data_IF_193320841597
#
_entry.id   IF_193320841597
#
_cell.length_a   1.000
_cell.length_b   1.000
_cell.length_c   1.000
_cell.angle_alpha   90.00
_cell.angle_beta   90.00
_cell.angle_gamma   90.00
#
_symmetry.space_group_name_H-M   'P 1'
#
loop_
_entity.id
_entity.type
_entity.pdbx_description
1 polymer ?
#
# COMPACT_ATOMS: atom_id res chain seq x y z
N UNK A 1 -18.97 -32.81 -23.01
CA UNK A 1 -17.94 -31.94 -22.13
C UNK A 1 -18.17 -31.10 -22.73
N UNK A 2 -18.25 -30.19 -23.46
CA UNK A 2 -18.01 -28.58 -24.39
C UNK A 2 -19.12 -27.15 -22.75
N UNK A 3 -20.04 -27.99 -22.71
CA UNK A 3 -20.84 -26.58 -21.70
C UNK A 3 -20.01 -26.56 -20.21
N UNK A 4 -18.91 -27.13 -20.06
CA UNK A 4 -18.10 -26.98 -18.53
C UNK A 4 -16.92 -26.08 -18.48
N UNK A 5 -16.24 -25.83 -19.68
CA UNK A 5 -15.18 -24.58 -20.09
C UNK A 5 -15.94 -23.15 -20.25
N UNK A 6 -16.98 -23.24 -20.45
CA UNK A 6 -17.99 -22.29 -20.51
C UNK A 6 -18.08 -21.30 -19.87
N UNK A 7 -18.32 -21.79 -18.12
CA UNK A 7 -18.60 -21.34 -17.36
C UNK A 7 -17.19 -20.78 -16.51
N UNK A 8 -16.23 -21.34 -16.06
CA UNK A 8 -15.08 -21.06 -16.80
C UNK A 8 -13.97 -19.75 -17.02
N UNK A 9 -13.73 -19.39 -17.58
CA UNK A 9 -13.00 -18.17 -18.18
C UNK A 9 -14.20 -17.02 -17.88
N UNK A 10 -15.53 -16.94 -18.15
CA UNK A 10 -16.35 -16.10 -17.29
C UNK A 10 -16.22 -15.93 -15.95
N UNK A 11 -15.92 -16.74 -15.40
CA UNK A 11 -15.67 -16.57 -13.41
C UNK A 11 -14.18 -15.85 -13.17
N UNK A 12 -13.18 -16.29 -13.89
CA UNK A 12 -11.90 -15.42 -14.21
C UNK A 12 -11.69 -13.97 -14.10
N UNK A 13 -11.93 -13.59 -15.33
CA UNK A 13 -12.18 -12.49 -15.82
C UNK A 13 -12.55 -10.97 -14.69
N UNK A 14 -13.95 -11.61 -13.76
CA UNK A 14 -14.45 -10.92 -13.30
C UNK A 14 -14.15 -10.56 -11.78
N UNK A 15 -12.80 -11.42 -11.47
CA UNK A 15 -12.15 -11.23 -10.27
C UNK A 15 -11.06 -10.45 -9.79
N UNK A 16 -10.73 -10.24 -11.14
CA UNK A 16 -9.64 -9.61 -11.44
C UNK A 16 -9.11 -7.74 -10.92
N UNK A 17 -10.95 -7.35 -10.99
CA UNK A 17 -10.99 -6.22 -10.70
C UNK A 17 -11.58 -5.51 -9.70
N UNK A 18 -11.16 -6.57 -8.29
CA UNK A 18 -11.29 -5.42 -7.05
C UNK A 18 -9.81 -5.43 -6.41
N UNK A 19 -8.68 -5.53 -7.19
CA UNK A 19 -7.36 -5.20 -6.01
C UNK A 19 -6.83 -3.69 -6.11
N UNK A 20 -7.57 -2.66 -6.98
CA UNK A 20 -7.26 -1.50 -6.93
C UNK A 20 -8.29 -0.80 -5.49
N UNK A 21 -7.20 -0.85 -4.57
CA UNK A 21 -6.88 0.31 -3.33
C UNK A 21 -5.73 0.30 -3.06
N UNK A 22 -5.08 1.62 -2.46
CA UNK A 22 -3.84 2.11 -2.89
C UNK A 22 -3.14 1.80 -2.66
N UNK A 23 -1.83 1.39 -3.39
CA UNK A 23 -0.33 1.66 -2.83
C UNK A 23 0.15 2.49 -2.14
N UNK A 24 0.40 2.82 -0.75
CA UNK A 24 1.18 3.54 -0.33
C UNK A 24 2.20 2.85 0.65
N UNK A 25 3.35 2.41 0.37
CA UNK A 25 4.46 2.46 1.40
C UNK A 25 5.65 2.21 0.84
N UNK A 26 6.41 3.13 0.66
CA UNK A 26 7.84 3.23 0.34
C UNK A 26 8.62 3.03 1.79
N UNK A 27 9.44 1.88 1.61
CA UNK A 27 10.65 1.95 2.46
C UNK A 27 11.10 0.41 2.13
N UNK A 28 12.31 0.60 2.29
CA UNK A 28 13.77 -0.28 2.04
C UNK A 28 13.71 -1.63 1.28
N UNK A 29 14.64 -1.61 -0.02
CA UNK A 29 15.41 -2.56 -0.87
C UNK A 29 15.61 -4.14 -0.28
N UNK A 30 15.29 -4.85 -1.00
CA UNK A 30 15.85 -5.89 -1.63
C UNK A 30 14.83 -6.64 -2.24
N UNK A 31 15.37 -6.85 -3.96
CA UNK A 31 14.45 -7.22 -4.90
C UNK A 31 13.21 -7.39 -5.59
N UNK A 32 12.35 -5.88 -4.66
CA UNK A 32 10.58 -5.76 -5.23
C UNK A 32 10.42 -6.19 -6.37
N UNK A 33 9.44 -7.07 -7.36
CA UNK A 33 8.73 -6.80 -8.37
C UNK A 33 8.12 -5.23 -7.94
N UNK A 34 8.63 -4.51 -8.66
CA UNK A 34 7.92 -2.97 -8.29
C UNK A 34 6.24 -3.04 -8.15
N UNK A 35 5.18 -2.59 -7.27
CA UNK A 35 3.74 -2.27 -7.34
C UNK A 35 3.50 -2.21 -8.76
N UNK A 36 4.19 -1.21 -9.36
CA UNK A 36 3.83 -1.12 -10.61
C UNK A 36 4.05 -2.05 -11.73
N UNK A 37 5.60 -3.04 -11.87
CA UNK A 37 5.24 -4.00 -11.99
C UNK A 37 4.29 -5.09 -12.20
N UNK A 38 3.69 -5.34 -11.04
CA UNK A 38 2.91 -6.30 -10.73
C UNK A 38 1.02 -6.07 -11.48
N UNK A 39 0.89 -4.86 -11.48
CA UNK A 39 -0.08 -3.63 -12.08
C UNK A 39 0.34 -3.93 -13.53
N UNK A 40 0.94 -3.94 -14.63
CA UNK A 40 1.80 -4.51 -15.70
C UNK A 40 0.86 -5.45 -15.94
N UNK A 41 1.51 -6.61 -15.26
CA UNK A 41 2.04 -7.60 -15.76
C UNK A 41 0.18 -8.82 -15.21
N UNK A 42 -0.39 -7.51 -14.37
CA UNK A 42 -2.13 -8.40 -14.04
C UNK A 42 -3.13 -7.78 -15.06
N UNK A 43 -2.70 -6.29 -16.12
CA UNK A 43 -3.11 -5.64 -16.99
C UNK A 43 -2.76 -6.62 -18.74
N UNK A 44 -1.63 -7.52 -18.64
CA UNK A 44 -1.16 -7.94 -20.02
C UNK A 44 -1.93 -9.49 -19.41
N UNK A 45 -2.26 -9.86 -18.36
CA UNK A 45 -2.86 -11.35 -18.02
C UNK A 45 -4.58 -11.43 -18.14
N UNK A 46 -5.22 -9.92 -17.52
CA UNK A 46 -6.52 -9.69 -17.99
C UNK A 46 -6.54 -9.44 -19.39
N UNK A 47 -6.16 -8.92 -20.18
CA UNK A 47 -6.23 -8.98 -22.27
C UNK A 47 -5.86 -10.69 -22.52
N UNK A 48 -5.22 -11.28 -21.56
CA UNK A 48 -5.19 -12.71 -22.52
C UNK A 48 -6.41 -13.46 -22.31
N UNK A 49 -7.05 -13.46 -20.60
CA UNK A 49 -8.24 -14.02 -21.10
C UNK A 49 -9.28 -13.31 -21.46
N UNK A 50 -9.77 -11.99 -21.89
CA UNK A 50 -11.04 -11.37 -22.35
C UNK A 50 -10.23 -11.82 -24.13
N UNK A 51 -9.43 -12.21 -24.37
CA UNK A 51 -9.01 -12.70 -25.94
C UNK A 51 -9.32 -13.87 -26.03
N UNK A 52 -8.92 -14.88 -24.44
CA UNK A 52 -9.43 -16.59 -25.02
C UNK A 52 -11.31 -16.63 -24.71
N UNK A 53 -11.37 -15.54 -24.15
CA UNK A 53 -13.25 -15.44 -24.05
C UNK A 53 -13.62 -14.84 -24.93
N UNK A 54 -13.16 -13.73 -26.45
CA UNK A 54 -13.61 -13.42 -27.46
C UNK A 54 -13.23 -14.95 -28.60
N UNK A 55 -12.21 -15.30 -28.74
CA UNK A 55 -11.80 -16.08 -29.84
C UNK A 55 -12.28 -17.68 -29.45
N UNK A 56 -12.99 -18.11 -28.35
CA UNK A 56 -13.77 -19.26 -28.08
C UNK A 56 -15.41 -19.23 -28.48
N UNK A 57 -15.99 -16.86 -28.57
CA UNK A 57 -17.36 -17.12 -28.76
C UNK A 57 -17.38 -17.20 -30.61
N UNK A 58 -16.09 -16.79 -31.30
CA UNK A 58 -16.03 -16.80 -32.23
C UNK A 58 -15.66 -18.06 -33.00
N UNK A 59 -15.10 -18.79 -32.56
CA UNK A 59 -14.68 -19.87 -32.53
C UNK A 59 -16.17 -21.30 -32.71
N UNK A 60 -16.95 -20.87 -32.03
CA UNK A 60 -18.39 -21.72 -31.78
C UNK A 60 -19.46 -21.02 -32.37
N UNK A 61 -19.81 -21.98 -33.69
CA UNK A 61 -20.62 -21.32 -34.74
C UNK A 61 -21.81 -21.78 -34.18
N UNK A 62 -22.48 -22.92 -32.90
CA UNK A 62 -23.49 -22.56 -32.73
C UNK A 62 -23.94 -21.28 -31.71
N UNK A 63 -23.06 -20.92 -31.09
CA UNK A 63 -23.21 -19.65 -30.39
C UNK A 63 -23.30 -18.49 -30.61
N UNK A 64 -22.34 -18.26 -32.14
CA UNK A 64 -22.40 -16.94 -32.72
C UNK A 64 -24.03 -17.33 -34.12
N UNK A 65 -24.48 -18.18 -34.13
CA UNK A 65 -25.66 -18.28 -34.26
C UNK A 65 -26.24 -17.98 -34.02
N UNK A 66 -26.63 -17.99 -32.63
CA UNK A 66 -28.13 -17.81 -31.08
C UNK A 66 -27.59 -16.42 -31.07
N UNK A 67 -26.65 -15.76 -31.00
CA UNK A 67 -26.15 -14.37 -31.13
C UNK A 67 -26.90 -13.69 -31.99
N UNK A 68 -26.14 -13.84 -33.26
CA UNK A 68 -27.10 -13.69 -34.52
C UNK A 68 -28.65 -13.57 -34.60
N UNK A 69 -29.14 -14.61 -34.63
CA UNK A 69 -30.54 -14.95 -34.07
C UNK A 69 -31.29 -13.83 -33.03
N UNK A 70 -30.68 -13.82 -32.23
CA UNK A 70 -30.89 -12.32 -30.48
C UNK A 70 -30.35 -11.46 -31.55
N UNK A 71 -29.97 -10.53 -32.64
CA UNK A 71 -29.92 -9.49 -32.78
C UNK A 71 -28.73 -8.89 -32.46
N UNK A 72 -27.65 -9.69 -31.41
CA UNK A 72 -26.57 -9.29 -30.64
C UNK A 72 -25.66 -9.25 -30.76
N UNK A 73 -25.12 -9.48 -32.75
CA UNK A 73 -24.18 -9.96 -33.21
C UNK A 73 -23.32 -8.15 -33.37
N UNK A 74 -24.11 -7.24 -33.25
CA UNK A 74 -23.20 -5.84 -33.35
C UNK A 74 -22.84 -5.40 -32.33
N UNK A 75 -23.57 -5.78 -31.29
CA UNK A 75 -23.03 -5.61 -29.26
C UNK A 75 -21.89 -6.20 -29.52
N UNK A 76 -22.14 -7.41 -29.83
CA UNK A 76 -20.34 -8.11 -29.18
C UNK A 76 -19.30 -7.60 -30.41
N UNK A 77 -19.46 -7.13 -31.22
CA UNK A 77 -18.82 -6.52 -32.19
C UNK A 77 -18.04 -5.47 -31.68
N UNK A 78 -19.16 -4.42 -31.24
CA UNK A 78 -18.49 -3.67 -30.52
C UNK A 78 -17.63 -3.75 -29.40
N UNK A 79 -17.95 -4.47 -28.46
CA UNK A 79 -17.43 -5.28 -27.23
C UNK A 79 -15.68 -5.43 -28.28
N UNK A 80 -15.80 -6.19 -28.90
CA UNK A 80 -14.27 -6.74 -29.80
C UNK A 80 -13.48 -5.49 -30.05
N UNK A 81 -14.00 -4.51 -30.40
CA UNK A 81 -13.51 -3.16 -30.71
C UNK A 81 -12.76 -2.31 -28.81
N UNK A 82 -14.04 -2.47 -28.58
CA UNK A 82 -13.78 -1.74 -26.62
C UNK A 82 -12.45 -2.60 -26.42
N UNK A 83 -12.44 -3.81 -26.31
CA UNK A 83 -11.43 -4.62 -26.04
C UNK A 83 -9.89 -4.27 -26.57
N UNK A 84 -9.52 -4.04 -27.97
CA UNK A 84 -8.56 -3.51 -28.57
C UNK A 84 -8.44 -2.14 -28.24
N UNK A 85 -8.74 -1.24 -27.53
CA UNK A 85 -8.80 -0.65 -26.71
C UNK A 85 -7.64 -0.54 -25.75
N UNK A 86 -8.69 -1.70 -25.00
CA UNK A 86 -7.92 -2.34 -23.26
C UNK A 86 -6.46 -2.66 -23.78
N UNK A 87 -6.78 -3.81 -24.81
CA UNK A 87 -5.08 -3.92 -25.28
C UNK A 87 -4.16 -2.56 -25.65
N UNK A 88 -4.69 -1.75 -26.21
CA UNK A 88 -3.46 -0.81 -26.63
C UNK A 88 -2.89 0.21 -25.23
N UNK A 89 -3.94 0.07 -24.07
CA UNK A 89 -3.63 -0.32 -22.98
C UNK A 89 -2.58 -0.44 -21.98
N UNK A 90 -3.03 -1.67 -22.69
CA UNK A 90 -2.30 -2.92 -21.82
C UNK A 90 -0.38 -2.71 -22.40
N UNK A 91 -0.54 -2.57 -23.60
CA UNK A 91 0.68 -2.19 -24.34
C UNK A 91 1.45 -1.28 -23.98
N UNK A 92 1.17 -0.06 -23.67
CA UNK A 92 1.40 1.31 -23.72
C UNK A 92 1.79 1.44 -22.34
N UNK A 93 1.19 0.62 -21.17
CA UNK A 93 1.49 0.78 -19.76
C UNK A 93 2.93 -0.43 -19.94
N UNK A 94 2.99 -1.47 -20.25
CA UNK A 94 4.16 -2.30 -20.52
C UNK A 94 5.14 -1.14 -21.13
N UNK A 95 4.51 -1.11 -21.92
CA UNK A 95 6.21 -0.46 -22.50
C UNK A 95 6.57 0.96 -21.67
N UNK A 96 5.75 1.63 -21.24
CA UNK A 96 6.27 2.76 -20.24
C UNK A 96 6.77 1.95 -19.03
N UNK A 97 6.38 1.05 -18.51
CA UNK A 97 7.13 0.59 -17.72
C UNK A 97 8.23 0.43 -17.72
N UNK A 98 8.82 -0.38 -19.06
CA UNK A 98 10.13 -1.22 -19.31
C UNK A 98 10.97 0.70 -19.83
N UNK A 99 10.38 1.96 -19.75
CA UNK A 99 11.14 3.18 -20.20
C UNK A 99 11.04 3.82 -18.69
N UNK A 100 11.22 2.98 -17.88
CA UNK A 100 10.52 3.55 -16.27
C UNK A 100 9.87 4.58 -15.96
N UNK A 101 9.22 5.10 -17.41
CA UNK A 101 7.66 5.97 -16.93
C UNK A 101 6.54 4.87 -16.11
N UNK A 102 6.99 4.94 -15.06
CA UNK A 102 5.94 4.13 -13.94
C UNK A 102 4.75 4.80 -13.63
N UNK A 103 4.25 6.09 -13.69
CA UNK A 103 3.32 7.41 -13.65
C UNK A 103 2.25 6.68 -14.81
N UNK A 104 3.20 6.72 -15.87
CA UNK A 104 2.05 6.37 -17.34
C UNK A 104 1.69 4.83 -17.32
N UNK A 105 2.49 4.37 -16.80
CA UNK A 105 2.74 2.39 -16.47
C UNK A 105 0.81 2.34 -15.66
N UNK A 106 1.31 3.21 -14.48
CA UNK A 106 0.22 2.83 -13.95
C UNK A 106 -1.16 2.83 -13.91
N UNK A 107 -0.98 4.28 -14.27
CA UNK A 107 -2.27 4.80 -15.48
C UNK A 107 -2.96 3.95 -16.67
N UNK A 108 -2.41 3.56 -17.44
CA UNK A 108 -2.49 3.02 -18.37
C UNK A 108 -3.23 1.17 -18.12
N UNK A 109 -2.29 0.80 -17.46
CA UNK A 109 -3.11 -0.19 -16.52
C UNK A 109 -3.87 -0.61 -16.06
N UNK A 110 -4.35 0.47 -15.21
CA UNK A 110 -5.91 1.00 -14.74
C UNK A 110 -6.93 1.26 -15.64
N UNK A 111 -6.18 2.07 -16.57
CA UNK A 111 -7.51 1.93 -18.21
C UNK A 111 -7.56 0.50 -18.47
N UNK A 112 -7.02 -0.02 -18.83
CA UNK A 112 -7.00 -1.66 -19.36
C UNK A 112 -7.89 -2.00 -18.99
N UNK A 113 -7.29 -2.34 -17.42
CA UNK A 113 -8.10 -3.48 -16.78
C UNK A 113 -9.94 -2.98 -16.02
N UNK A 114 -9.79 -1.40 -16.67
CA UNK A 114 -11.00 -0.92 -16.47
C UNK A 114 -11.82 -1.43 -17.94
N UNK A 115 -11.50 -0.78 -18.99
CA UNK A 115 -11.57 -1.48 -20.08
C UNK A 115 -12.14 -2.94 -20.17
N UNK A 116 -11.35 -4.24 -19.71
CA UNK A 116 -11.26 -5.44 -20.23
C UNK A 116 -12.58 -5.63 -18.93
N UNK A 117 -12.95 -5.06 -17.90
CA UNK A 117 -14.31 -5.14 -16.84
C UNK A 117 -15.39 -5.02 -17.73
N UNK A 118 -15.60 -4.14 -18.36
CA UNK A 118 -16.58 -3.44 -19.15
C UNK A 118 -16.96 -4.09 -20.55
N UNK A 119 -16.16 -4.78 -20.81
CA UNK A 119 -16.34 -5.85 -22.16
C UNK A 119 -16.29 -7.14 -21.51
N UNK A 120 -16.34 -7.80 -20.47
CA UNK A 120 -16.77 -8.88 -19.84
C UNK A 120 -17.90 -8.64 -19.07
N UNK A 121 -18.22 -8.32 -18.28
CA UNK A 121 -19.74 -7.02 -18.17
C UNK A 121 -20.52 -7.44 -19.32
N UNK A 122 -20.18 -6.73 -21.05
CA UNK A 122 -20.95 -6.30 -21.80
C UNK A 122 -21.23 -8.08 -22.55
N UNK A 123 -20.23 -8.83 -22.50
CA UNK A 123 -20.00 -9.91 -23.29
C UNK A 123 -21.08 -11.01 -22.24
N UNK A 124 -20.80 -10.81 -21.04
CA UNK A 124 -21.86 -11.62 -19.71
C UNK A 124 -23.30 -11.08 -19.92
N UNK A 125 -24.00 -10.08 -19.96
CA UNK A 125 -25.74 -9.84 -20.68
C UNK A 125 -25.87 -10.60 -22.06
N UNK A 126 -24.98 -10.02 -23.07
CA UNK A 126 -25.12 -10.95 -23.96
C UNK A 126 -24.94 -12.38 -24.77
N UNK A 127 -24.16 -13.22 -23.42
CA UNK A 127 -24.29 -14.54 -23.46
C UNK A 127 -25.52 -14.90 -22.89
N UNK A 128 -25.78 -14.27 -21.42
CA UNK A 128 -27.06 -14.62 -20.69
C UNK A 128 -28.37 -14.28 -20.94
N UNK A 129 -28.58 -13.32 -22.58
CA UNK A 129 -29.46 -13.39 -22.90
C UNK A 129 -29.55 -13.95 -24.29
N UNK A 130 -28.87 -15.21 -24.50
CA UNK A 130 -29.05 -15.82 -25.61
C UNK A 130 -29.22 -17.58 -24.83
N UNK A 131 -29.31 -17.50 -23.54
CA UNK A 131 -29.63 -18.44 -22.65
C UNK A 131 -28.03 -19.26 -22.01
N UNK A 132 -27.48 -18.95 -22.22
CA UNK A 132 -26.11 -19.61 -21.36
C UNK A 132 -26.58 -19.55 -20.13
N UNK A 133 -26.38 -20.36 -19.08
CA UNK A 133 -26.52 -20.22 -17.98
C UNK A 133 -25.61 -20.39 -17.02
N UNK A 134 -25.56 -18.97 -16.50
CA UNK A 134 -24.56 -18.28 -15.86
C UNK A 134 -24.85 -17.98 -14.24
N UNK A 135 -25.27 -18.67 -13.51
CA UNK A 135 -25.85 -18.92 -12.18
C UNK A 135 -24.59 -19.52 -11.10
N UNK A 136 -23.79 -20.67 -12.05
CA UNK A 136 -22.31 -20.93 -11.38
C UNK A 136 -21.48 -20.19 -11.58
N UNK A 137 -21.36 -19.09 -12.63
CA UNK A 137 -20.48 -18.91 -13.05
C UNK A 137 -20.07 -17.51 -11.70
N UNK A 138 -21.48 -17.17 -10.99
CA UNK A 138 -21.37 -15.85 -9.98
C UNK A 138 -20.42 -16.35 -8.68
N UNK A 139 -20.67 -18.02 -8.41
CA UNK A 139 -20.22 -18.98 -7.53
C UNK A 139 -18.61 -18.88 -7.81
N UNK A 140 -18.13 -19.45 -8.95
CA UNK A 140 -17.17 -19.60 -9.45
C UNK A 140 -16.24 -18.11 -9.88
N UNK A 141 -16.38 -16.87 -9.83
CA UNK A 141 -16.48 -15.54 -9.95
C UNK A 141 -15.97 -15.29 -8.10
N UNK A 142 -16.68 -15.10 -7.42
CA UNK A 142 -16.72 -15.19 -5.82
C UNK A 142 -15.64 -16.18 -5.40
N UNK A 143 -15.35 -17.28 -5.51
CA UNK A 143 -14.16 -17.91 -5.08
C UNK A 143 -13.41 -17.63 -5.89
N UNK A 144 -13.01 -17.42 -6.84
CA UNK A 144 -11.60 -16.93 -7.05
C UNK A 144 -11.06 -15.32 -7.09
N UNK A 145 -12.42 -14.41 -6.59
CA UNK A 145 -11.75 -13.23 -5.92
C UNK A 145 -11.07 -13.45 -4.78
N UNK A 146 -11.79 -14.48 -3.74
CA UNK A 146 -11.28 -15.17 -2.91
C UNK A 146 -9.88 -16.00 -2.70
N UNK A 147 -9.55 -16.09 -3.86
CA UNK A 147 -8.18 -17.01 -3.85
C UNK A 147 -7.08 -15.97 -4.60
N UNK A 148 -7.78 -15.08 -5.40
CA UNK A 148 -6.23 -14.05 -5.66
C UNK A 148 -6.50 -13.37 -4.61
N UNK A 149 -7.33 -12.70 -3.65
CA UNK A 149 -7.46 -11.86 -2.70
C UNK A 149 -6.37 -12.71 -1.61
N UNK A 150 -6.26 -13.97 -1.14
CA UNK A 150 -5.42 -14.35 -0.70
C UNK A 150 -4.40 -14.53 -1.16
N UNK A 151 -3.89 -14.50 -2.84
CA UNK A 151 -2.40 -14.76 -3.16
C UNK A 151 -1.80 -13.41 -2.99
N UNK A 152 -2.62 -12.21 -3.29
CA UNK A 152 -2.02 -11.05 -3.20
C UNK A 152 -1.91 -10.51 -1.02
N UNK A 153 -2.66 -11.47 -0.70
CA UNK A 153 -2.07 -11.58 0.69
C UNK A 153 -0.80 -12.21 1.08
N UNK A 154 -0.62 -13.24 0.42
CA UNK A 154 0.29 -13.82 0.66
C UNK A 154 2.07 -13.02 -0.31
N UNK A 155 1.59 -12.37 -1.04
CA UNK A 155 2.83 -12.13 -1.60
C UNK A 155 3.21 -10.77 -0.53
N UNK A 156 2.23 -10.06 -0.29
CA UNK A 156 2.59 -9.00 1.00
C UNK A 156 3.22 -9.72 2.34
N UNK A 157 2.49 -10.51 2.60
CA UNK A 157 3.51 -11.56 3.76
C UNK A 157 4.47 -11.88 3.29
N UNK A 158 5.15 -12.00 2.53
CA UNK A 158 6.50 -12.53 1.84
C UNK A 158 7.59 -11.23 1.86
N UNK A 159 7.25 -10.21 1.80
CA UNK A 159 7.98 -9.41 1.91
C UNK A 159 7.99 -8.40 2.96
N UNK A 160 7.09 -9.34 4.07
CA UNK A 160 7.41 -8.60 5.41
C UNK A 160 8.37 -9.67 6.19
N UNK A 161 8.66 -10.78 5.55
CA UNK A 161 9.48 -12.81 6.03
C UNK A 161 10.85 -11.93 6.37
N UNK A 162 12.10 -12.25 6.89
CA UNK A 162 13.47 -12.18 6.51
C UNK A 162 13.78 -13.42 6.09
N UNK A 163 14.65 -13.47 4.77
CA UNK A 163 14.92 -14.41 3.99
C UNK A 163 15.69 -15.52 5.01
N UNK A 164 16.00 -15.42 6.00
CA UNK A 164 16.49 -16.10 7.32
C UNK A 164 15.80 -16.85 8.05
N UNK A 165 14.51 -16.40 8.10
CA UNK A 165 13.27 -17.23 8.50
C UNK A 165 12.42 -18.43 7.81
N UNK A 166 13.64 -19.42 7.68
CA UNK A 166 13.38 -20.46 6.70
C UNK A 166 11.56 -21.30 7.45
N UNK A 167 11.40 -21.39 8.18
CA UNK A 167 10.41 -21.53 8.52
C UNK A 167 9.04 -21.13 8.43
N UNK A 168 8.91 -19.58 8.76
CA UNK A 168 7.90 -18.85 7.80
C UNK A 168 7.62 -18.95 6.36
N UNK A 169 8.97 -18.99 5.93
CA UNK A 169 9.12 -19.13 4.32
C UNK A 169 8.28 -20.57 3.88
N UNK A 170 8.89 -21.55 4.53
CA UNK A 170 7.82 -22.47 4.11
C UNK A 170 6.28 -22.55 3.98
N UNK A 171 6.08 -21.73 5.00
CA UNK A 171 4.67 -21.84 5.51
C UNK A 171 4.00 -20.89 3.98
N UNK A 172 4.80 -20.22 3.88
CA UNK A 172 4.51 -19.18 2.49
C UNK A 172 4.47 -19.80 1.16
N UNK A 173 5.19 -20.85 1.26
CA UNK A 173 5.28 -21.75 -0.12
C UNK A 173 4.07 -22.62 0.24
N UNK A 174 3.62 -23.45 1.13
CA UNK A 174 2.78 -24.17 1.45
C UNK A 174 1.09 -23.64 1.29
N UNK A 175 1.06 -22.39 1.64
CA UNK A 175 0.35 -22.00 0.91
C UNK A 175 -0.30 -21.51 -0.41
N UNK A 176 1.02 -20.93 -0.70
CA UNK A 176 0.84 -20.80 -2.10
C UNK A 176 0.22 -22.21 -3.21
N UNK A 177 0.96 -23.25 -2.75
CA UNK A 177 0.87 -24.27 -3.38
C UNK A 177 -0.26 -24.53 -3.24
N UNK A 178 -1.22 -24.48 -1.78
CA UNK A 178 -2.61 -24.55 -1.97
C UNK A 178 -3.57 -23.32 -2.38
N UNK A 179 -3.09 -22.01 -2.66
CA UNK A 179 -3.66 -21.26 -3.68
C UNK A 179 -3.71 -22.01 -5.45
N UNK A 180 -2.28 -22.17 -5.70
CA UNK A 180 -2.66 -22.64 -7.21
C UNK A 180 -3.50 -23.46 -7.06
N UNK A 181 -3.15 -24.76 -5.87
CA UNK A 181 -4.07 -25.73 -6.13
C UNK A 181 -5.56 -25.70 -6.64
N UNK A 182 -6.20 -25.06 -5.50
CA UNK A 182 -7.49 -23.87 -5.63
C UNK A 182 -7.76 -23.51 -6.88
N UNK A 183 -6.59 -22.96 -7.65
CA UNK A 183 -6.68 -22.52 -8.55
C UNK A 183 -7.34 -23.26 -9.65
N UNK A 184 -6.58 -24.01 -9.63
CA UNK A 184 -6.75 -25.39 -10.74
C UNK A 184 -7.57 -26.34 -10.92
N UNK A 185 -8.17 -26.96 -9.67
CA UNK A 185 -9.37 -27.10 -9.00
C UNK A 185 -10.43 -26.06 -9.35
N UNK A 186 -10.58 -25.12 -9.23
CA UNK A 186 -11.17 -23.95 -10.22
C UNK A 186 -11.03 -23.43 -11.05
N UNK A 187 -10.48 -24.58 -12.07
CA UNK A 187 -10.43 -24.23 -13.21
C UNK A 187 -10.52 -25.96 -14.44
N UNK A 188 -11.01 -26.83 -13.29
CA UNK A 188 -11.11 -28.30 -13.25
C UNK A 188 -12.78 -28.46 -12.86
N UNK A 189 -13.71 -27.93 -12.52
CA UNK A 189 -14.26 -27.74 -11.93
C UNK A 189 -14.66 -28.19 -10.71
N UNK A 190 -14.04 -28.81 -9.72
CA UNK A 190 -14.04 -29.23 -8.53
C UNK A 190 -13.99 -27.96 -7.25
N UNK A 191 -15.14 -27.45 -7.88
CA UNK A 191 -15.66 -26.39 -6.65
C UNK A 191 -15.51 -27.24 -5.32
N UNK A 192 -15.80 -27.51 -4.96
CA UNK A 192 -15.68 -28.24 -3.56
C UNK A 192 -14.11 -28.43 -3.27
N UNK A 193 -13.87 -28.80 -4.08
CA UNK A 193 -12.22 -29.13 -3.51
C UNK A 193 -11.49 -27.75 -3.89
N UNK A 194 -11.63 -27.03 -4.80
CA UNK A 194 -11.22 -25.41 -4.48
C UNK A 194 -11.46 -24.66 -3.43
N UNK A 195 -12.97 -24.69 -3.01
CA UNK A 195 -13.28 -24.42 -1.34
C UNK A 195 -12.49 -25.03 -0.57
N UNK A 196 -11.93 -26.21 -0.26
CA UNK A 196 -11.56 -26.97 0.50
C UNK A 196 -9.63 -26.15 0.50
N UNK A 197 -9.10 -26.12 -0.72
CA UNK A 197 -7.71 -25.42 -0.53
C UNK A 197 -7.53 -24.47 -0.38
N UNK A 198 -8.68 -23.18 -0.60
CA UNK A 198 -8.55 -22.13 0.00
C UNK A 198 -8.55 -21.57 1.25
N UNK A 199 -9.41 -23.12 1.87
CA UNK A 199 -9.88 -22.94 3.43
C UNK A 199 -8.29 -23.35 4.18
N UNK A 200 -7.31 -24.28 3.32
CA UNK A 200 -6.07 -24.71 3.78
C UNK A 200 -5.59 -23.58 4.08
N UNK A 201 -4.85 -22.93 2.45
CA UNK A 201 -4.38 -21.57 2.59
C UNK A 201 -4.72 -20.67 3.30
N UNK A 202 -6.47 -20.11 3.66
CA UNK A 202 -6.56 -18.94 4.84
C UNK A 202 -6.01 -19.78 5.93
N UNK A 203 -5.91 -20.95 6.19
CA UNK A 203 -5.53 -21.40 8.09
C UNK A 203 -4.06 -20.92 7.71
N UNK A 204 -3.23 -21.14 6.80
CA UNK A 204 -1.88 -21.03 7.06
C UNK A 204 -1.46 -19.69 6.59
N UNK A 205 -2.30 -18.92 6.32
CA UNK A 205 -2.28 -17.18 6.43
C UNK A 205 -2.25 -16.78 7.54
N UNK A 206 -3.06 -17.10 8.22
CA UNK A 206 -3.91 -16.87 9.69
C UNK A 206 -2.79 -16.94 10.42
N UNK A 207 -1.86 -18.31 10.28
CA UNK A 207 -0.62 -18.25 11.27
C UNK A 207 0.51 -17.81 10.80
N UNK A 208 0.70 -17.53 9.67
CA UNK A 208 2.18 -16.46 9.28
C UNK A 208 1.67 -15.01 10.08
N UNK A 209 0.64 -14.22 9.30
CA UNK A 209 -0.11 -13.13 10.66
C UNK A 209 0.43 -13.49 11.93
N UNK A 210 -0.21 -14.70 12.63
CA UNK A 210 0.36 -14.51 14.00
C UNK A 210 1.70 -14.64 14.69
N UNK A 211 2.61 -15.63 13.34
CA UNK A 211 3.72 -15.02 13.43
C UNK A 211 4.23 -13.75 13.62
N UNK A 212 3.82 -13.25 12.12
CA UNK A 212 4.87 -11.86 12.26
C UNK A 212 4.46 -11.00 12.79
N UNK A 213 3.17 -10.78 13.88
CA UNK A 213 2.00 -10.36 14.63
C UNK A 213 3.54 -10.32 16.36
N UNK A 214 3.61 -11.48 16.60
CA UNK A 214 4.35 -12.08 17.39
C UNK A 214 5.85 -11.41 17.49
N UNK A 215 5.99 -11.46 16.22
CA UNK A 215 7.92 -11.20 15.77
C UNK A 215 7.10 -9.42 15.77
N UNK A 216 6.48 -8.81 15.51
CA UNK A 216 6.54 -7.41 15.87
C UNK A 216 6.22 -6.98 17.49
N UNK A 217 5.63 -7.78 17.99
CA UNK A 217 5.76 -7.59 19.26
C UNK A 217 7.07 -7.92 20.45
N UNK A 218 7.60 -8.37 19.47
CA UNK A 218 8.92 -9.50 20.37
C UNK A 218 9.76 -7.75 20.01
N UNK A 219 9.86 -7.27 18.98
CA UNK A 219 10.45 -6.00 18.84
C UNK A 219 10.34 -4.50 19.63
N UNK A 220 8.89 -4.17 19.88
CA UNK A 220 8.34 -3.54 20.68
C UNK A 220 9.50 -2.76 21.68
N UNK A 221 9.63 -3.57 22.50
CA UNK A 221 10.75 -3.26 23.53
C UNK A 221 11.83 -2.67 23.07
N UNK A 222 12.36 -3.24 21.87
CA UNK A 222 14.47 -2.32 20.90
C UNK A 222 13.04 -1.10 20.14
N UNK A 223 12.20 -0.76 20.14
CA UNK A 223 11.63 0.15 19.26
C UNK A 223 11.54 1.17 20.29
N UNK A 224 10.42 0.37 21.54
CA UNK A 224 10.53 1.71 22.43
C UNK A 224 11.38 2.05 23.04
N UNK A 225 12.75 1.44 23.19
CA UNK A 225 14.24 1.96 23.82
C UNK A 225 14.66 2.14 22.75
N UNK A 226 15.06 2.29 21.85
CA UNK A 226 15.24 2.97 20.58
C UNK A 226 14.62 4.06 19.99
N UNK A 227 13.65 4.49 20.71
CA UNK A 227 12.91 5.99 20.32
C UNK A 227 13.43 7.00 21.58
N UNK A 228 13.15 6.53 23.25
CA UNK A 228 13.51 6.94 24.29
C UNK A 228 14.99 7.90 23.82
N UNK A 229 15.89 6.74 23.44
CA UNK A 229 17.19 7.10 23.49
C UNK A 229 17.52 8.16 22.77
N UNK A 230 16.94 8.21 21.34
CA UNK A 230 16.98 9.24 20.42
C UNK A 230 16.00 10.98 20.78
N UNK A 231 15.19 10.68 21.79
CA UNK A 231 14.58 11.54 22.50
C UNK A 231 15.56 12.11 23.42
N UNK A 232 16.28 11.00 24.41
CA UNK A 232 17.12 11.36 25.48
C UNK A 232 18.14 12.24 24.70
N UNK A 233 19.20 11.76 23.50
CA UNK A 233 20.20 12.29 23.03
C UNK A 233 19.72 13.96 22.43
N UNK A 234 18.16 13.86 21.59
CA UNK A 234 18.39 14.77 20.81
C UNK A 234 18.19 16.22 21.96
N UNK A 235 17.66 15.76 23.27
CA UNK A 235 17.10 16.92 24.08
C UNK A 235 18.50 17.73 24.81
N UNK A 236 19.26 16.60 24.83
CA UNK A 236 20.80 16.89 25.06
C UNK A 236 21.41 17.84 24.38
N UNK A 237 21.35 17.36 23.16
CA UNK A 237 21.82 18.37 22.34
C UNK A 237 21.41 19.42 21.92
N UNK A 238 20.08 19.70 22.48
CA UNK A 238 18.71 20.92 22.39
C UNK A 238 19.60 21.49 23.49
N UNK A 239 19.89 21.81 24.62
CA UNK A 239 20.56 22.45 25.82
C UNK A 239 21.89 22.76 25.41
N UNK A 240 22.46 21.93 24.75
CA UNK A 240 24.02 22.32 24.55
C UNK A 240 23.77 23.37 23.41
N UNK A 241 23.04 23.45 22.37
CA UNK A 241 22.51 24.42 21.14
C UNK A 241 22.06 25.51 21.88
N UNK A 242 21.07 25.46 22.64
CA UNK A 242 20.73 26.70 23.39
C UNK A 242 21.66 27.42 24.30
N UNK A 243 22.28 26.98 24.69
CA UNK A 243 23.66 27.48 25.23
C UNK A 243 24.77 27.80 24.42
N UNK A 244 25.18 27.26 23.17
CA UNK A 244 25.68 27.95 22.34
C UNK A 244 25.30 29.65 21.47
N UNK A 245 23.38 29.49 21.51
CA UNK A 245 22.69 30.28 21.67
C UNK A 245 22.82 31.69 22.30
N UNK A 246 23.89 31.39 23.77
CA UNK A 246 23.70 32.33 24.71
C UNK A 246 22.18 31.97 26.25
N UNK A 247 21.38 31.30 25.76
CA UNK A 247 20.34 30.77 26.43
C UNK A 247 20.76 29.84 27.84
N UNK A 248 19.94 30.70 28.77
CA UNK A 248 20.26 30.34 30.02
C UNK A 248 19.18 29.07 30.40
N UNK A 249 19.43 27.87 30.29
CA UNK A 249 18.60 26.79 30.31
C UNK A 249 17.86 26.61 30.85
N UNK A 250 18.48 26.64 32.29
CA UNK A 250 17.71 26.39 33.95
C UNK A 250 16.56 27.81 34.13
N UNK A 251 16.80 28.58 33.73
CA UNK A 251 15.72 29.95 33.61
C UNK A 251 14.70 29.80 32.91
N UNK A 252 15.26 28.91 31.97
CA UNK A 252 14.17 28.45 30.79
C UNK A 252 13.25 27.33 31.28
N UNK A 253 14.03 26.70 31.50
CA UNK A 253 12.98 25.18 32.68
C UNK A 253 11.98 25.52 33.72
N UNK A 254 12.15 26.97 34.01
CA UNK A 254 12.15 27.26 35.57
C UNK A 254 10.83 28.03 35.13
N UNK A 255 10.60 28.81 33.90
CA UNK A 255 9.17 28.74 33.20
C UNK A 255 8.30 27.60 32.99
N UNK A 256 8.90 26.07 33.43
CA UNK A 256 8.38 24.87 32.72
C UNK A 256 8.10 24.31 34.11
N UNK A 257 8.36 24.71 34.78
CA UNK A 257 8.17 24.42 36.39
C UNK A 257 9.35 23.27 37.09
N UNK A 258 10.27 23.53 36.13
CA UNK A 258 11.52 22.77 36.72
C UNK A 258 12.53 23.62 37.16
N UNK A 259 13.16 22.99 38.48
CA UNK A 259 14.05 23.98 38.77
C UNK A 259 15.74 24.15 38.01
N UNK A 260 16.00 22.95 37.40
CA UNK A 260 17.29 23.04 36.62
C UNK A 260 17.07 21.86 35.34
N UNK A 261 18.39 21.81 34.62
CA UNK A 261 18.29 21.05 33.47
C UNK A 261 18.72 19.31 34.25
N UNK A 262 19.24 19.07 35.42
CA UNK A 262 19.22 18.38 35.87
C UNK A 262 17.80 17.70 36.22
N UNK A 263 16.73 18.22 36.66
CA UNK A 263 16.19 18.34 37.17
C UNK A 263 14.93 17.54 36.08
N UNK A 264 14.86 18.22 35.12
CA UNK A 264 14.35 18.01 33.75
C UNK A 264 14.83 16.59 33.40
N UNK A 265 16.21 16.42 33.17
CA UNK A 265 16.37 15.01 32.82
C UNK A 265 16.05 14.08 33.67
N UNK A 266 16.02 14.38 35.04
CA UNK A 266 15.71 13.24 35.93
C UNK A 266 14.62 13.02 35.70
N UNK A 267 13.41 13.87 35.55
CA UNK A 267 12.03 13.80 35.33
C UNK A 267 11.78 12.71 33.73
N UNK A 268 12.77 13.43 32.87
CA UNK A 268 12.70 12.57 31.28
C UNK A 268 13.04 11.33 31.44
N UNK A 269 13.99 10.97 32.33
CA UNK A 269 14.68 9.39 32.38
C UNK A 269 13.67 8.45 33.32
N UNK A 270 12.57 9.21 34.17
CA UNK A 270 11.44 8.47 34.86
C UNK A 270 10.24 8.13 34.05
N UNK A 271 10.21 8.96 33.24
CA UNK A 271 8.94 8.47 31.78
C UNK A 271 9.81 7.64 31.23
N UNK A 272 11.18 7.81 30.57
CA UNK A 272 11.69 6.74 29.46
C UNK A 272 11.80 5.47 30.73
N UNK A 273 12.18 5.19 31.60
CA UNK A 273 11.82 4.21 32.85
C UNK A 273 10.88 3.53 32.64
N UNK A 274 9.67 3.99 32.81
CA UNK A 274 8.26 4.00 32.71
C UNK A 274 7.39 3.34 31.62
N UNK A 275 8.13 3.93 30.24
CA UNK A 275 7.83 3.60 28.92
C UNK A 275 8.46 2.16 28.96
N UNK A 276 9.59 2.23 28.85
CA UNK A 276 10.41 0.67 28.86
C UNK A 276 10.10 -0.49 29.50
N UNK A 277 9.68 -0.37 31.29
CA UNK A 277 8.94 -1.34 31.92
C UNK A 277 7.67 -1.74 31.31
N UNK A 278 6.83 -0.55 30.77
CA UNK A 278 5.61 -1.13 30.53
C UNK A 278 5.36 -1.78 29.07
N UNK A 279 6.56 -2.34 28.03
CA UNK A 279 6.72 -2.25 26.40
C UNK A 279 6.18 -3.56 26.60
N UNK A 280 5.89 -4.42 27.95
CA UNK A 280 4.61 -5.51 27.40
C UNK A 280 3.39 -5.32 27.63
N UNK A 281 3.06 -3.91 27.95
CA UNK A 281 1.79 -2.98 28.23
C UNK A 281 1.65 -2.11 27.18
N UNK A 282 1.66 -2.82 25.78
CA UNK A 282 2.08 -1.23 24.48
C UNK A 282 1.31 -0.09 24.43
N UNK A 283 -0.29 -0.22 24.88
CA UNK A 283 -0.90 1.04 24.93
C UNK A 283 -0.35 1.60 26.00
N UNK A 284 -0.10 1.05 27.42
CA UNK A 284 0.39 2.08 28.14
C UNK A 284 1.81 2.86 27.94
N UNK A 285 2.49 1.74 27.43
CA UNK A 285 3.66 2.26 27.27
C UNK A 285 3.73 3.50 25.98
N UNK A 286 2.72 2.82 25.06
CA UNK A 286 2.44 4.46 23.88
C UNK A 286 2.01 5.88 24.52
N UNK A 287 1.10 5.56 26.22
CA UNK A 287 0.97 6.63 26.85
C UNK A 287 1.99 7.47 27.32
N UNK A 288 3.34 6.61 27.91
CA UNK A 288 3.97 7.41 28.59
C UNK A 288 4.86 7.89 27.39
N UNK A 289 5.14 7.31 26.07
CA UNK A 289 5.26 8.05 25.07
C UNK A 289 4.80 9.14 24.77
N UNK A 290 3.92 9.47 24.55
CA UNK A 290 2.79 10.69 24.36
C UNK A 290 3.60 11.72 25.37
N UNK A 291 3.13 11.55 26.69
CA UNK A 291 3.72 12.28 27.88
C UNK A 291 5.03 12.65 28.03
N UNK A 292 6.05 11.80 27.47
CA UNK A 292 7.58 12.15 27.12
C UNK A 292 7.25 13.40 26.03
N UNK A 293 6.65 13.50 24.37
CA UNK A 293 6.66 14.05 23.50
C UNK A 293 6.09 15.27 23.89
N UNK A 294 5.00 15.35 24.84
CA UNK A 294 4.17 16.92 25.36
C UNK A 294 5.41 17.54 26.03
N UNK A 295 5.45 17.11 26.63
CA UNK A 295 6.97 17.04 27.41
C UNK A 295 8.18 18.06 26.77
N UNK A 296 8.73 17.09 25.83
CA UNK A 296 9.69 18.04 24.92
C UNK A 296 9.18 18.96 23.66
N UNK A 297 7.73 19.02 23.45
CA UNK A 297 6.78 19.69 22.75
C UNK A 297 7.41 21.26 23.26
N UNK A 298 6.76 20.98 24.31
CA UNK A 298 6.49 22.34 25.39
C UNK A 298 8.19 22.69 25.96
N UNK A 299 8.90 22.09 25.86
CA UNK A 299 10.36 22.69 25.73
C UNK A 299 10.82 23.25 24.63
N UNK A 300 10.70 22.38 23.60
CA UNK A 300 11.56 22.81 22.17
C UNK A 300 10.26 24.11 21.79
N UNK A 301 9.25 24.30 22.10
CA UNK A 301 8.26 25.63 21.92
C UNK A 301 9.26 26.79 22.59
N UNK A 302 9.03 26.88 23.91
CA UNK A 302 9.65 27.48 24.95
C UNK A 302 11.07 27.83 24.49
N UNK A 303 12.08 27.22 24.03
CA UNK A 303 13.38 27.74 23.84
C UNK A 303 13.39 28.14 22.08
N UNK A 304 12.63 27.77 21.08
CA UNK A 304 12.34 28.38 19.61
C UNK A 304 11.72 29.88 20.55
N UNK A 305 10.84 29.87 21.28
CA UNK A 305 10.47 31.71 21.40
C UNK A 305 11.46 32.52 22.42
N UNK A 306 12.65 31.92 22.98
CA UNK A 306 13.77 32.46 24.08
C UNK A 306 14.41 32.83 23.01
N UNK A 307 15.13 31.79 22.17
CA UNK A 307 16.25 31.81 21.17
C UNK A 307 15.47 33.19 20.27
N UNK A 308 14.42 33.93 19.91
CA UNK A 308 14.10 34.89 18.90
C UNK A 308 13.34 35.65 19.66
N UNK A 309 13.36 35.39 21.46
CA UNK A 309 13.77 36.95 21.77
C UNK A 309 15.07 37.43 21.89
N UNK A 310 16.19 36.73 22.45
CA UNK A 310 17.36 36.95 22.20
C UNK A 310 17.87 37.31 20.88
N UNK A 311 17.81 36.73 20.11
CA UNK A 311 18.09 37.59 18.28
C UNK A 311 17.34 38.82 17.89
N UNK A 312 16.47 39.08 18.48
CA UNK A 312 15.45 40.49 18.51
C UNK A 312 16.12 41.30 19.48
N UNK A 313 16.53 41.43 20.60
CA UNK A 313 17.27 42.25 21.50
C UNK A 313 18.93 42.26 21.51
N UNK A 314 19.52 41.52 20.65
CA UNK A 314 20.87 41.28 20.43
C UNK A 314 21.23 41.65 19.05
N UNK A 315 19.88 41.60 18.12
CA UNK A 315 20.12 41.68 16.81
C UNK A 315 19.79 42.77 16.04
N UNK A 316 19.46 44.39 16.30
CA UNK A 316 18.72 45.38 16.44
C UNK A 316 20.28 46.23 16.65
N UNK A 317 21.02 46.36 15.68
CA UNK A 317 22.14 47.10 15.93
C UNK A 317 22.88 47.09 14.07
N UNK A 318 21.82 47.63 13.23
CA UNK A 318 22.05 47.39 11.55
C UNK A 318 21.72 48.83 11.16
N UNK A 319 22.70 49.84 11.71
CA UNK A 319 22.67 51.40 10.82
C UNK A 319 21.94 51.76 10.42
N UNK A 320 20.84 52.50 11.02
CA UNK A 320 20.31 53.58 10.17
C UNK A 320 21.07 54.99 10.44
N UNK A 321 22.00 54.65 9.43
CA UNK A 321 22.71 56.63 9.13
C UNK A 321 22.18 57.28 7.46
N UNK A 322 21.14 57.98 8.14
CA UNK A 322 20.63 59.30 7.08
C UNK A 322 21.44 60.30 7.02
N UNK A 323 22.18 59.96 5.68
CA UNK A 323 22.69 61.91 5.24
C UNK A 323 21.76 61.77 3.61
N UNK A 324 20.68 62.63 3.78
CA UNK A 324 20.60 63.86 3.36
C UNK A 324 20.83 63.93 1.76
N UNK A 325 19.32 64.30 0.68
CA UNK A 325 19.29 65.57 0.37
C UNK A 325 20.46 65.97 -1.21
N UNK A 326 19.79 65.37 -2.19
CA UNK A 326 20.49 66.27 -3.55
C UNK A 326 19.49 66.31 -4.89
N UNK A 327 18.54 67.31 -4.79
CA UNK A 327 18.40 67.36 -6.21
C UNK A 327 19.25 66.28 -7.37
N UNK A 328 17.81 65.85 -8.35
CA UNK A 328 17.17 67.23 -9.56
C UNK A 328 17.90 67.09 -10.49
N UNK A 329 18.05 66.61 -11.95
CA UNK A 329 17.75 66.65 -13.24
C UNK A 329 17.72 65.51 -14.02
N UNK A 330 16.98 65.26 -14.82
CA UNK A 330 16.26 65.54 -15.84
C UNK A 330 16.74 65.55 -17.24
N UNK A 331 16.30 64.79 -17.96
CA UNK A 331 16.12 64.88 -19.27
C UNK A 331 16.88 64.06 -20.09
N UNK A 332 16.20 63.28 -21.28
CA UNK A 332 16.95 62.88 -22.88
C UNK A 332 17.58 61.66 -22.58
#
# INVERSE_FOLDING_TARGET
MIKKKLRFGFALLLSMMTIAAPLLFIAQGQIQSSPQQNLVVLSERAQQEVEALIDWIYSNEELIQKIEDNELLTDLEEKVVLFNQGTSYATSSKTAYELEDYETAVEDALEALRIFREVIKSIHNILSEVGVNTEDIIDMQTLLEAILRAQEKIDRLRELVSEEDTETIALIDNAEIYLDNAKEDLFNEKINEAKINLREANQIISQIVAIIKDQAENFNDWRIFSYCERIRERTRERFRYGRQQGINIDELLESLGYQSENQFMETLEGLIQEANNNSEQLNKAIEDLETIREMIQQMEETMTQSINQHQNRYGSGGNGAGYSSGQNSGGS
#
